data_IF_148025896271
#
_entry.id   IF_148025896271
#
_cell.length_a   1.000
_cell.length_b   1.000
_cell.length_c   1.000
_cell.angle_alpha   90.00
_cell.angle_beta   90.00
_cell.angle_gamma   90.00
#
_symmetry.space_group_name_H-M   'P 1'
#
loop_
_entity.id
_entity.type
_entity.pdbx_description
1 polymer ?
#
# COMPACT_ATOMS: atom_id res chain seq x y z
N UNK A 1 11.05 26.88 8.43
CA UNK A 1 9.98 26.06 7.92
C UNK A 1 10.69 25.17 7.46
N UNK A 2 10.29 23.76 8.46
CA UNK A 2 11.18 22.51 8.04
C UNK A 2 9.99 21.93 7.27
N UNK A 3 10.11 21.42 5.80
CA UNK A 3 9.79 20.04 5.00
C UNK A 3 9.81 18.96 5.79
N UNK A 4 8.72 18.53 6.19
CA UNK A 4 9.18 16.82 6.68
C UNK A 4 9.13 15.88 5.41
N UNK A 5 9.92 14.91 5.15
CA UNK A 5 9.94 14.35 3.90
C UNK A 5 9.87 12.99 4.43
N UNK A 6 8.43 12.35 4.71
CA UNK A 6 8.04 11.03 5.37
C UNK A 6 8.09 10.12 4.02
N UNK A 7 8.86 8.83 4.53
CA UNK A 7 8.61 7.76 3.76
C UNK A 7 8.23 6.67 4.42
N UNK A 8 7.49 5.81 4.36
CA UNK A 8 6.74 4.71 5.05
C UNK A 8 6.96 2.84 4.20
N UNK A 9 7.58 2.59 4.62
CA UNK A 9 7.53 1.19 5.09
C UNK A 9 6.89 0.16 4.28
N UNK A 10 7.60 -0.98 4.45
CA UNK A 10 7.56 -2.12 3.69
C UNK A 10 7.23 -3.16 4.97
N UNK A 11 6.42 -4.26 4.54
CA UNK A 11 5.86 -5.81 5.78
C UNK A 11 7.37 -6.42 6.18
N UNK A 12 8.18 -6.16 6.46
CA UNK A 12 9.30 -7.02 7.09
C UNK A 12 10.38 -6.14 8.31
N UNK A 13 10.04 -5.36 8.94
CA UNK A 13 9.96 -4.96 10.15
C UNK A 13 10.95 -3.87 10.59
N UNK A 14 11.70 -3.61 9.28
CA UNK A 14 13.27 -3.13 8.95
C UNK A 14 13.23 -0.97 9.35
N UNK A 15 12.14 -0.02 10.18
CA UNK A 15 12.04 0.88 9.96
C UNK A 15 12.83 1.23 11.44
N UNK A 16 13.40 2.45 11.31
CA UNK A 16 14.09 2.93 12.80
C UNK A 16 13.04 3.79 13.79
N UNK A 17 12.46 2.69 13.83
CA UNK A 17 11.26 3.59 15.08
C UNK A 17 11.44 4.42 15.71
N UNK A 18 12.67 4.77 15.91
CA UNK A 18 12.75 6.36 16.97
C UNK A 18 12.06 8.18 15.78
N UNK A 19 12.01 7.53 15.05
CA UNK A 19 11.49 8.67 14.37
C UNK A 19 10.34 8.72 13.92
N UNK A 20 9.67 7.30 13.94
CA UNK A 20 8.40 7.14 13.65
C UNK A 20 7.49 7.52 14.88
N UNK A 21 8.24 6.93 16.46
CA UNK A 21 7.59 7.31 17.40
C UNK A 21 7.13 8.85 17.18
N UNK A 22 7.64 10.15 17.31
CA UNK A 22 7.84 11.11 16.94
C UNK A 22 7.01 11.33 15.78
N UNK A 23 6.89 10.80 14.88
CA UNK A 23 6.00 11.47 13.96
C UNK A 23 4.24 11.07 14.02
N UNK A 24 4.35 9.70 14.57
CA UNK A 24 2.83 8.73 14.79
C UNK A 24 1.79 9.80 15.49
N UNK A 25 3.07 10.93 16.37
CA UNK A 25 2.53 12.37 17.73
C UNK A 25 1.80 13.28 16.59
N UNK A 26 2.07 13.49 15.05
CA UNK A 26 1.98 14.79 14.63
C UNK A 26 0.68 14.42 13.08
N UNK A 27 0.84 13.16 12.57
CA UNK A 27 -0.35 12.26 11.90
C UNK A 27 -1.17 12.46 12.44
N UNK A 28 -2.97 12.86 12.30
CA UNK A 28 -3.71 11.97 13.41
C UNK A 28 -4.05 10.97 13.37
N UNK A 29 -4.05 10.24 12.27
CA UNK A 29 -4.30 8.81 12.20
C UNK A 29 -3.22 8.27 10.98
N UNK A 30 -2.76 7.00 11.35
CA UNK A 30 -2.19 6.55 9.90
C UNK A 30 -2.69 4.86 9.99
N UNK A 31 -3.10 4.26 8.94
CA UNK A 31 -3.66 2.68 9.11
C UNK A 31 -2.84 1.97 8.05
N UNK A 32 -1.42 1.39 8.88
CA UNK A 32 -0.71 0.48 7.94
C UNK A 32 -1.36 -0.80 8.06
N UNK A 33 -1.72 -1.17 7.24
CA UNK A 33 -2.76 -2.29 6.41
C UNK A 33 -2.30 -3.66 5.51
N UNK A 34 -2.44 -5.14 6.40
CA UNK A 34 -1.90 -5.96 5.66
C UNK A 34 -3.19 -7.25 5.56
N UNK A 35 -3.36 -7.07 4.44
CA UNK A 35 -4.78 -7.99 4.14
C UNK A 35 -4.15 -9.04 3.37
N UNK A 36 -4.76 -10.26 3.87
CA UNK A 36 -4.31 -11.75 3.33
C UNK A 36 -4.81 -12.04 2.19
N UNK A 37 -3.77 -12.82 1.36
CA UNK A 37 -3.87 -13.54 0.23
C UNK A 37 -4.81 -14.08 0.18
N UNK A 38 -5.67 -14.63 -0.71
CA UNK A 38 -7.00 -15.25 -0.63
C UNK A 38 -6.76 -16.56 -0.22
N UNK A 39 -6.25 -17.21 -0.55
CA UNK A 39 -5.96 -18.87 -1.00
C UNK A 39 -6.11 -19.64 0.49
N UNK A 40 -6.42 -19.43 1.83
CA UNK A 40 -6.64 -20.06 2.79
C UNK A 40 -7.28 -19.37 3.95
N UNK A 41 -8.02 -18.23 3.93
CA UNK A 41 -8.16 -17.20 5.24
C UNK A 41 -9.62 -17.54 5.41
N UNK A 42 -10.18 -17.84 6.34
CA UNK A 42 -11.93 -18.18 6.59
C UNK A 42 -12.49 -16.43 6.85
N UNK A 43 -11.73 -15.45 6.82
CA UNK A 43 -12.08 -14.37 7.30
C UNK A 43 -11.58 -13.34 6.28
N UNK A 44 -11.85 -13.50 4.74
CA UNK A 44 -11.37 -12.78 4.25
C UNK A 44 -12.08 -11.24 3.05
N UNK A 45 -13.27 -12.22 3.28
CA UNK A 45 -14.44 -10.76 2.54
C UNK A 45 -14.92 -9.80 4.04
N UNK A 46 -14.77 -10.00 5.06
CA UNK A 46 -15.17 -9.02 6.44
C UNK A 46 -13.53 -8.11 6.36
N UNK A 47 -12.52 -8.42 5.70
CA UNK A 47 -11.21 -7.19 6.33
C UNK A 47 -11.32 -5.56 5.37
N UNK A 48 -12.12 -5.78 4.21
CA UNK A 48 -12.61 -4.38 3.14
C UNK A 48 -13.26 -3.43 4.41
N UNK A 49 -14.41 -4.33 5.01
CA UNK A 49 -15.22 -4.07 5.90
C UNK A 49 -15.02 -3.95 6.99
N UNK A 50 -14.41 -4.26 7.37
CA UNK A 50 -13.55 -3.47 9.34
C UNK A 50 -13.00 -2.28 8.89
N UNK A 51 -11.72 -2.38 7.45
CA UNK A 51 -11.27 -1.38 7.11
C UNK A 51 -12.52 0.01 6.87
N UNK A 52 -13.17 -0.11 6.21
CA UNK A 52 -14.40 0.63 6.33
C UNK A 52 -14.47 1.31 7.44
N UNK A 53 -15.27 0.28 8.53
CA UNK A 53 -15.40 0.49 9.75
C UNK A 53 -14.11 1.59 10.68
N UNK A 54 -13.60 1.37 10.30
CA UNK A 54 -12.35 2.06 11.21
C UNK A 54 -11.92 3.29 10.77
N UNK A 55 -11.36 3.53 9.23
CA UNK A 55 -11.91 4.58 8.40
C UNK A 55 -12.44 5.48 9.11
N UNK A 56 -13.92 5.22 8.71
CA UNK A 56 -15.21 5.86 8.84
C UNK A 56 -15.22 6.68 10.68
N UNK A 57 -14.85 5.70 11.42
CA UNK A 57 -14.17 6.25 13.01
C UNK A 57 -13.03 7.19 13.57
N UNK A 58 -12.47 7.12 11.86
CA UNK A 58 -10.91 8.00 11.90
C UNK A 58 -11.22 9.88 11.35
N UNK A 59 -12.44 8.91 10.24
CA UNK A 59 -12.79 10.22 9.19
C UNK A 59 -12.93 11.43 10.40
N UNK A 60 -13.97 11.50 11.22
CA UNK A 60 -14.64 12.61 11.94
C UNK A 60 -13.60 13.21 13.23
N UNK A 61 -12.33 12.06 13.36
CA UNK A 61 -11.62 13.07 14.07
C UNK A 61 -10.03 13.34 13.36
N UNK A 62 -9.86 13.36 11.75
CA UNK A 62 -9.15 13.78 10.98
C UNK A 62 -9.00 13.41 10.02
N UNK A 63 -7.35 13.93 9.12
CA UNK A 63 -7.40 13.25 7.44
C UNK A 63 -6.59 11.28 7.44
N UNK A 64 -7.23 11.24 6.73
CA UNK A 64 -6.65 9.45 6.82
C UNK A 64 -5.37 9.54 5.70
N UNK A 65 -4.60 8.84 6.03
CA UNK A 65 -3.95 7.64 5.22
C UNK A 65 -3.88 6.25 5.17
N UNK A 66 -3.96 5.71 4.71
CA UNK A 66 -3.77 4.00 4.36
C UNK A 66 -2.74 3.94 3.52
N UNK A 67 -2.29 3.20 4.02
CA UNK A 67 -0.95 2.65 3.72
C UNK A 67 -0.19 0.65 4.10
N UNK A 68 -0.33 -0.03 2.53
CA UNK A 68 0.07 -1.35 2.95
C UNK A 68 0.21 -2.12 2.08
N UNK A 69 0.19 -3.56 2.13
CA UNK A 69 0.07 -4.50 1.23
C UNK A 69 -1.54 -4.93 1.52
N UNK A 70 -2.29 -4.56 -0.09
CA UNK A 70 -3.95 -4.64 0.31
C UNK A 70 -4.37 -6.25 -0.74
N UNK A 71 -3.09 -6.48 -1.35
CA UNK A 71 -3.62 -8.22 -2.07
C UNK A 71 -4.56 -7.52 -3.02
N UNK A 72 -5.11 -6.54 -3.12
CA UNK A 72 -5.82 -6.00 -4.18
C UNK A 72 -5.32 -5.77 -5.91
N UNK A 73 -5.42 -5.99 -6.99
CA UNK A 73 -5.54 -4.93 -8.34
C UNK A 73 -6.37 -4.28 -9.14
N UNK A 74 -5.95 -3.31 -8.81
CA UNK A 74 -7.29 -2.74 -9.76
C UNK A 74 -7.35 -1.85 -11.03
N UNK A 75 -5.98 -2.29 -11.55
CA UNK A 75 -5.88 -2.00 -12.66
C UNK A 75 -6.38 -0.60 -13.34
N UNK A 76 -6.56 0.07 -14.34
CA UNK A 76 -6.78 1.40 -14.41
C UNK A 76 -8.12 1.89 -14.13
N UNK A 77 -9.22 1.03 -12.77
CA UNK A 77 -10.36 1.60 -12.61
C UNK A 77 -9.81 2.75 -11.46
N UNK A 78 -11.42 3.51 -11.49
CA UNK A 78 -11.24 4.98 -11.12
C UNK A 78 -12.25 4.47 -9.84
N UNK A 79 -11.53 5.43 -8.83
CA UNK A 79 -11.51 5.18 -7.06
C UNK A 79 -11.98 6.15 -6.80
N UNK A 80 -13.24 7.19 -7.63
CA UNK A 80 -14.14 8.36 -7.52
C UNK A 80 -15.05 8.16 -8.74
N UNK A 81 -16.09 9.03 -8.39
CA UNK A 81 -17.34 9.25 -9.82
C UNK A 81 -17.46 9.73 -10.87
N UNK A 82 -16.78 9.44 -11.89
CA UNK A 82 -16.55 10.03 -13.17
C UNK A 82 -17.40 10.42 -14.08
N UNK A 83 -18.53 10.74 -13.35
CA UNK A 83 -19.76 11.60 -14.12
C UNK A 83 -20.48 12.28 -13.53
N UNK A 84 -20.08 13.05 -12.46
CA UNK A 84 -21.08 13.30 -11.51
C UNK A 84 -21.79 14.80 -12.38
N UNK A 85 -21.41 15.67 -13.45
CA UNK A 85 -21.30 16.46 -14.06
C UNK A 85 -22.84 16.24 -15.10
N UNK A 86 -22.56 15.42 -15.10
CA UNK A 86 -24.16 14.52 -16.94
C UNK A 86 -25.31 14.61 -15.97
N UNK A 87 -25.27 14.05 -14.32
CA UNK A 87 -25.79 13.49 -13.66
C UNK A 87 -26.49 15.16 -13.20
N UNK A 88 -26.13 16.03 -12.90
CA UNK A 88 -25.50 17.25 -11.81
C UNK A 88 -26.79 18.41 -12.69
N UNK A 89 -26.92 18.15 -13.85
CA UNK A 89 -27.54 19.54 -14.73
C UNK A 89 -29.00 19.18 -14.49
N UNK A 90 -29.22 17.92 -14.48
CA UNK A 90 -30.46 17.49 -14.20
C UNK A 90 -31.33 17.10 -13.01
N UNK A 91 -30.21 17.31 -11.55
CA UNK A 91 -30.45 17.01 -10.17
C UNK A 91 -30.01 17.59 -9.58
N UNK A 92 -29.55 18.98 -9.80
CA UNK A 92 -29.06 20.13 -9.46
C UNK A 92 -30.33 20.74 -7.98
N UNK A 93 -31.28 20.41 -8.56
CA UNK A 93 -32.15 21.16 -7.57
C UNK A 93 -32.85 19.92 -6.49
N UNK A 94 -32.27 18.59 -6.32
CA UNK A 94 -32.63 17.97 -5.35
C UNK A 94 -31.11 17.32 -4.60
N UNK A 95 -30.56 17.53 -5.18
CA UNK A 95 -29.72 17.85 -3.84
C UNK A 95 -29.54 18.57 -2.83
N UNK A 96 -28.89 17.66 -1.46
CA UNK A 96 -28.52 18.61 -0.19
C UNK A 96 -27.55 20.10 -1.13
N UNK A 97 -27.56 21.11 -0.03
CA UNK A 97 -26.74 22.13 0.10
C UNK A 97 -25.19 21.88 0.38
N UNK A 98 -25.30 20.79 1.00
CA UNK A 98 -24.28 20.50 1.39
C UNK A 98 -23.55 19.44 0.55
N UNK A 99 -23.61 19.03 -0.80
CA UNK A 99 -23.63 18.12 -1.89
C UNK A 99 -21.95 18.80 -2.14
N UNK A 100 -20.71 17.96 -1.60
CA UNK A 100 -19.54 17.97 -2.49
C UNK A 100 -19.07 17.23 -3.83
N UNK A 101 -18.73 18.03 -4.91
CA UNK A 101 -18.62 17.43 -5.97
C UNK A 101 -17.00 16.61 -5.89
N UNK A 102 -16.94 15.21 -6.81
CA UNK A 102 -15.38 14.60 -6.26
C UNK A 102 -14.61 14.85 -7.18
N UNK A 103 -13.40 14.65 -6.27
CA UNK A 103 -12.20 14.86 -6.49
C UNK A 103 -11.67 14.00 -7.87
N UNK A 104 -11.54 14.49 -8.51
CA UNK A 104 -10.99 13.19 -10.47
C UNK A 104 -9.70 13.53 -10.79
N UNK A 105 -8.72 13.01 -10.12
CA UNK A 105 -7.60 12.79 -10.98
C UNK A 105 -7.04 11.20 -11.36
N UNK A 106 -7.34 11.10 -12.89
CA UNK A 106 -6.73 10.13 -13.74
C UNK A 106 -5.75 9.14 -12.96
N UNK A 107 -5.69 8.24 -12.75
CA UNK A 107 -4.27 7.28 -12.59
C UNK A 107 -3.99 6.71 -13.88
N UNK A 108 -2.77 6.54 -13.86
CA UNK A 108 -1.78 5.92 -14.45
C UNK A 108 -1.47 4.34 -13.36
N UNK A 109 -1.15 2.87 -14.31
CA UNK A 109 -1.48 1.71 -13.88
C UNK A 109 -0.18 1.30 -14.47
N UNK A 110 0.95 0.31 -14.79
CA UNK A 110 1.30 -0.45 -15.38
C UNK A 110 0.56 -1.84 -15.54
N UNK A 111 0.14 -2.25 -13.89
CA UNK A 111 -0.62 -3.50 -13.90
C UNK A 111 -2.30 -3.07 -14.36
N UNK A 112 -2.52 -3.43 -15.51
CA UNK A 112 -3.60 -3.79 -15.86
C UNK A 112 -4.40 -4.94 -15.28
N UNK A 113 -4.21 -5.88 -14.11
CA UNK A 113 -5.15 -6.96 -14.16
C UNK A 113 -5.74 -6.00 -13.11
N UNK A 114 -7.01 -6.73 -12.90
CA UNK A 114 -8.46 -6.27 -12.26
C UNK A 114 -8.90 -7.57 -11.57
N UNK A 115 -8.68 -7.66 -10.11
CA UNK A 115 -9.30 -8.90 -9.14
C UNK A 115 -10.30 -8.17 -8.61
N UNK A 116 -11.11 -9.15 -7.65
CA UNK A 116 -12.70 -9.03 -7.07
C UNK A 116 -11.85 -8.26 -5.66
N UNK A 117 -11.00 -8.22 -5.44
CA UNK A 117 -10.21 -7.70 -4.21
C UNK A 117 -9.72 -6.27 -4.90
N UNK A 118 -10.20 -6.03 -6.02
CA UNK A 118 -9.57 -4.78 -6.31
C UNK A 118 -10.97 -4.05 -6.56
N UNK A 119 -12.20 -5.10 -6.82
CA UNK A 119 -13.18 -4.32 -6.47
C UNK A 119 -13.60 -3.89 -5.56
N UNK A 120 -13.31 -4.60 -4.20
CA UNK A 120 -13.18 -4.21 -3.10
C UNK A 120 -12.58 -2.81 -2.38
N UNK A 121 -11.86 -2.84 -3.17
CA UNK A 121 -10.61 -2.02 -2.72
C UNK A 121 -11.02 -0.34 -3.79
N UNK A 122 -11.49 -0.57 -4.48
CA UNK A 122 -12.26 0.46 -5.52
C UNK A 122 -13.86 1.14 -4.86
N UNK A 123 -14.75 -0.22 -4.37
CA UNK A 123 -15.45 0.41 -3.43
C UNK A 123 -15.28 1.62 -1.89
N UNK A 124 -14.14 0.99 -1.49
CA UNK A 124 -14.21 1.11 -0.14
C UNK A 124 -13.35 3.17 -0.51
N UNK A 125 -12.74 2.65 -1.74
CA UNK A 125 -12.19 3.92 -1.87
C UNK A 125 -13.24 5.24 -2.18
N UNK A 126 -14.34 4.70 -2.77
CA UNK A 126 -15.45 5.19 -3.56
C UNK A 126 -16.51 5.73 -2.16
N UNK A 127 -16.74 4.69 -1.54
CA UNK A 127 -17.52 5.12 -0.07
C UNK A 127 -16.96 5.57 0.78
N UNK A 128 -15.41 6.38 0.59
CA UNK A 128 -14.78 6.58 2.70
C UNK A 128 -14.21 7.66 1.61
N UNK A 129 -14.47 8.33 0.59
CA UNK A 129 -13.94 9.18 -0.45
C UNK A 129 -12.07 9.24 -0.42
N UNK A 130 -11.32 7.79 -0.41
CA UNK A 130 -10.24 8.05 -0.31
C UNK A 130 -9.66 8.04 -1.94
N UNK A 131 -8.11 7.86 -2.03
CA UNK A 131 -7.43 8.37 -3.39
C UNK A 131 -6.25 7.71 -2.91
N UNK A 132 -6.27 7.18 -3.93
CA UNK A 132 -4.77 5.71 -4.45
C UNK A 132 -3.78 7.00 -4.88
N UNK A 133 -3.03 7.09 -4.36
CA UNK A 133 -1.71 7.67 -4.97
C UNK A 133 -0.77 7.27 -6.01
N UNK A 134 -0.71 5.89 -6.25
CA UNK A 134 0.06 5.10 -6.90
C UNK A 134 -0.35 5.37 -8.62
N UNK A 135 0.64 5.89 -9.54
CA UNK A 135 0.31 6.49 -10.77
C UNK A 135 -0.52 7.88 -10.40
N UNK A 136 -0.56 8.80 -9.78
CA UNK A 136 -0.85 10.00 -10.06
C UNK A 136 0.15 11.14 -9.85
N UNK A 137 1.16 11.06 -8.67
CA UNK A 137 1.99 11.83 -8.44
C UNK A 137 3.31 11.68 -9.04
N UNK A 138 4.10 12.82 -8.92
CA UNK A 138 5.37 12.72 -8.96
C UNK A 138 6.35 12.16 -8.65
N UNK A 139 7.05 11.21 -8.99
CA UNK A 139 7.60 9.82 -8.70
C UNK A 139 7.50 8.25 -8.61
N UNK A 140 5.91 8.55 -9.19
CA UNK A 140 5.17 6.78 -9.88
C UNK A 140 3.90 7.94 -10.99
N UNK A 141 4.89 8.36 -11.85
CA UNK A 141 3.29 8.85 -12.82
C UNK A 141 2.91 7.80 -13.96
N UNK A 142 3.79 6.81 -13.85
CA UNK A 142 3.69 5.75 -14.27
C UNK A 142 2.88 4.47 -13.81
N UNK A 143 2.73 4.63 -13.03
CA UNK A 143 2.32 3.40 -11.54
C UNK A 143 2.70 2.01 -11.38
N UNK A 144 4.20 2.41 -10.84
CA UNK A 144 4.89 1.26 -11.18
C UNK A 144 4.19 -0.47 -10.42
N UNK A 145 4.91 -1.40 -10.65
CA UNK A 145 4.53 -2.61 -9.67
C UNK A 145 4.96 -2.40 -8.52
N UNK A 146 4.39 -2.86 -7.57
CA UNK A 146 5.36 -2.95 -5.88
C UNK A 146 5.62 -5.05 -5.67
N UNK A 147 5.05 -5.73 -6.34
CA UNK A 147 5.59 -6.97 -5.91
C UNK A 147 5.47 -7.59 -6.93
N UNK A 148 6.68 -8.01 -7.20
CA UNK A 148 7.56 -9.14 -7.89
C UNK A 148 8.14 -10.90 -7.40
N UNK A 149 7.43 -11.48 -7.81
CA UNK A 149 7.44 -12.91 -7.43
C UNK A 149 7.89 -13.63 -8.99
N UNK A 150 8.45 -14.42 -8.35
CA UNK A 150 9.04 -15.56 -9.59
C UNK A 150 7.67 -16.17 -10.93
N UNK A 151 6.30 -15.77 -10.06
CA UNK A 151 5.27 -16.45 -11.26
C UNK A 151 4.47 -14.71 -11.95
N UNK A 152 5.47 -13.76 -11.96
CA UNK A 152 4.98 -12.41 -12.38
C UNK A 152 4.97 -11.47 -11.54
N UNK A 153 4.82 -9.72 -11.89
CA UNK A 153 4.85 -8.28 -11.26
C UNK A 153 3.03 -8.41 -10.91
N UNK A 154 2.60 -7.55 -9.82
CA UNK A 154 1.26 -6.80 -9.42
C UNK A 154 1.24 -5.86 -8.91
N UNK A 155 0.87 -4.47 -8.85
CA UNK A 155 0.51 -3.61 -8.23
C UNK A 155 -0.46 -4.19 -7.17
N UNK A 156 0.20 -4.41 -5.57
CA UNK A 156 -0.66 -4.63 -4.71
C UNK A 156 -0.49 -4.16 -3.06
N UNK A 157 0.39 -3.39 -3.50
CA UNK A 157 0.90 -2.13 -2.45
C UNK A 157 0.69 -0.73 -2.45
N UNK A 158 -0.31 -0.52 -1.91
CA UNK A 158 -1.23 1.03 -2.12
C UNK A 158 -0.69 2.21 -0.94
N UNK A 159 -0.79 3.43 -1.39
CA UNK A 159 -1.06 4.30 -0.44
C UNK A 159 -1.82 5.32 -1.26
N UNK A 160 -3.03 4.89 0.22
CA UNK A 160 -5.03 5.70 0.19
C UNK A 160 -4.68 7.00 0.89
N UNK A 161 -5.42 8.30 0.25
CA UNK A 161 -5.45 9.39 1.14
C UNK A 161 -6.79 9.88 1.09
N UNK A 162 -7.42 10.81 2.50
CA UNK A 162 -8.22 11.68 1.98
C UNK A 162 -8.21 12.59 1.11
N UNK A 163 -8.78 13.36 0.69
CA UNK A 163 -9.10 14.34 -0.51
C UNK A 163 -8.92 15.48 0.28
N UNK A 164 -8.96 15.44 1.55
CA UNK A 164 -8.10 16.58 2.28
C UNK A 164 -6.76 16.74 2.47
N UNK A 165 -6.15 15.52 2.87
CA UNK A 165 -4.68 15.14 2.75
C UNK A 165 -3.95 15.70 1.15
N UNK A 166 -4.58 15.03 0.44
CA UNK A 166 -3.77 14.87 -0.93
C UNK A 166 -3.65 15.75 -1.35
N UNK A 167 -3.60 17.59 -1.17
CA UNK A 167 -3.05 18.56 -1.76
C UNK A 167 -2.05 18.70 -0.65
N UNK A 168 -1.47 18.27 0.47
CA UNK A 168 -0.36 17.66 1.25
C UNK A 168 0.82 17.33 0.69
N UNK A 169 0.29 16.10 -0.18
CA UNK A 169 1.27 14.94 -0.77
C UNK A 169 2.25 15.71 -1.78
N UNK A 170 3.03 15.97 -1.60
CA UNK A 170 4.59 16.06 -2.29
C UNK A 170 4.61 15.48 -3.40
N UNK A 171 5.04 14.14 -2.96
CA UNK A 171 5.76 13.26 -3.93
C UNK A 171 5.32 12.25 -3.60
N UNK A 172 5.00 10.76 -4.50
CA UNK A 172 4.83 9.17 -3.98
C UNK A 172 5.74 8.61 -5.04
N UNK A 173 6.49 7.66 -4.42
CA UNK A 173 7.77 7.03 -5.05
C UNK A 173 7.66 5.45 -4.72
N UNK A 174 7.73 4.30 -5.82
CA UNK A 174 8.11 2.98 -5.49
C UNK A 174 9.75 3.32 -5.60
N UNK A 175 9.97 2.36 -4.54
CA UNK A 175 11.75 2.51 -4.65
C UNK A 175 12.05 1.63 -5.68
N UNK A 176 13.23 1.31 -6.02
CA UNK A 176 13.59 -0.69 -6.49
C UNK A 176 13.69 -1.44 -5.44
N UNK A 177 13.17 -2.46 -6.11
CA UNK A 177 13.39 -3.63 -5.51
C UNK A 177 14.21 -4.23 -4.92
N UNK A 178 14.43 -4.39 -3.69
CA UNK A 178 15.81 -5.13 -3.07
C UNK A 178 15.92 -6.33 -3.04
N UNK A 179 17.15 -7.10 -2.50
CA UNK A 179 16.87 -8.86 -2.44
C UNK A 179 16.40 -9.12 -1.12
N UNK A 180 15.65 -8.03 0.05
CA UNK A 180 15.22 -8.32 1.26
C UNK A 180 13.73 -8.40 1.41
N UNK A 181 12.85 -8.18 0.11
CA UNK A 181 11.92 -8.99 -0.11
C UNK A 181 11.66 -8.64 -1.78
N UNK A 182 10.75 -9.73 -2.17
CA UNK A 182 9.45 -9.61 -2.77
C UNK A 182 8.48 -8.38 -3.51
N UNK A 183 8.78 -7.46 -2.46
CA UNK A 183 7.73 -5.87 -2.51
C UNK A 183 8.92 -5.14 -2.16
N UNK A 184 8.51 -3.94 -3.20
CA UNK A 184 9.01 -2.60 -3.26
C UNK A 184 8.76 -1.69 -1.95
N UNK A 185 9.35 -1.23 -1.88
CA UNK A 185 9.03 0.15 -0.66
C UNK A 185 8.58 1.41 -1.56
N UNK A 186 7.12 1.50 -0.83
CA UNK A 186 6.37 3.03 -0.98
C UNK A 186 6.53 3.92 0.08
N UNK A 187 6.83 4.72 -0.74
CA UNK A 187 7.50 6.51 0.10
C UNK A 187 6.40 7.34 -0.25
N UNK A 188 5.67 7.84 0.74
CA UNK A 188 4.51 9.02 0.66
C UNK A 188 5.23 10.47 0.72
N UNK A 189 5.57 11.41 0.55
CA UNK A 189 6.19 12.36 1.15
C UNK A 189 4.72 13.98 1.45
N UNK A 190 4.71 14.37 2.87
CA UNK A 190 3.80 15.12 2.76
C UNK A 190 4.10 16.53 3.38
N UNK A 191 3.87 17.30 2.51
CA UNK A 191 4.00 18.60 3.50
C UNK A 191 3.03 19.27 4.69
N UNK A 192 3.48 19.18 5.66
CA UNK A 192 3.04 19.53 6.67
C UNK A 192 3.68 20.57 7.88
N UNK A 193 2.54 21.64 8.85
CA UNK A 193 3.07 22.01 9.68
C UNK A 193 3.05 21.46 11.00
N UNK A 194 4.19 20.99 11.76
CA UNK A 194 3.58 20.36 12.69
C UNK A 194 3.31 21.07 14.24
N UNK A 195 2.06 21.10 14.78
CA UNK A 195 1.93 21.33 15.89
C UNK A 195 2.15 20.28 17.02
N UNK A 196 3.22 20.10 17.92
CA UNK A 196 3.48 19.36 19.00
C UNK A 196 2.24 20.04 20.11
N UNK A 197 0.94 19.17 19.94
CA UNK A 197 -0.03 19.35 20.95
C UNK A 197 -0.07 17.64 21.34
N UNK A 198 0.21 18.17 22.72
CA UNK A 198 0.20 16.87 23.86
C UNK A 198 -1.86 16.27 23.89
N UNK A 199 -2.01 15.86 22.64
CA UNK A 199 -3.45 14.54 22.33
C UNK A 199 -2.80 13.40 23.19
N UNK A 200 -4.07 13.26 24.44
CA UNK A 200 -4.15 11.86 25.01
C UNK A 200 -4.87 11.12 23.65
N UNK A 201 -4.14 10.25 22.60
CA UNK A 201 -4.69 9.98 21.65
C UNK A 201 -5.42 8.38 22.34
N UNK A 202 -6.36 8.14 22.55
CA UNK A 202 -6.51 6.57 23.35
C UNK A 202 -6.55 5.56 22.13
N UNK A 203 -5.29 4.57 22.02
CA UNK A 203 -5.22 4.35 20.99
C UNK A 203 -5.60 2.62 21.17
N UNK A 204 -6.76 2.93 20.90
CA UNK A 204 -7.50 1.05 20.72
C UNK A 204 -8.37 0.97 19.79
N UNK A 205 -6.77 0.59 18.71
CA UNK A 205 -6.60 -0.08 17.00
C UNK A 205 -6.84 -1.53 17.86
N UNK A 206 -7.36 -2.17 16.67
CA UNK A 206 -7.29 -3.78 16.99
C UNK A 206 -6.04 -4.27 16.67
N UNK A 207 -5.22 -4.96 17.66
CA UNK A 207 -3.79 -5.80 17.00
C UNK A 207 -4.63 -6.44 16.05
N UNK A 208 -3.56 -6.09 14.93
CA UNK A 208 -3.38 -7.69 14.17
C UNK A 208 -2.48 -8.32 14.61
N UNK A 209 -3.22 -9.77 15.36
CA UNK A 209 -2.09 -10.65 15.66
C UNK A 209 -1.16 -10.75 15.01
N UNK A 210 0.04 -10.48 14.97
CA UNK A 210 1.24 -10.92 14.38
C UNK A 210 2.11 -12.00 14.41
N UNK A 211 1.71 -12.52 13.79
CA UNK A 211 1.95 -14.36 13.67
C UNK A 211 3.24 -14.16 12.35
N UNK A 212 4.21 -14.18 13.25
CA UNK A 212 5.35 -13.91 12.76
C UNK A 212 5.44 -15.84 11.87
N UNK A 213 5.78 -16.19 10.86
CA UNK A 213 6.04 -17.46 10.76
C UNK A 213 7.62 -17.75 11.23
N UNK A 214 7.83 -16.99 11.97
CA UNK A 214 9.48 -17.41 12.25
C UNK A 214 9.35 -17.53 13.64
N UNK A 215 9.57 -18.96 14.23
CA UNK A 215 9.49 -19.47 15.31
C UNK A 215 10.87 -18.83 16.06
N UNK A 216 10.86 -18.90 17.54
CA UNK A 216 12.37 -18.77 18.05
C UNK A 216 13.38 -19.01 18.05
N UNK A 217 13.38 -20.18 17.42
CA UNK A 217 14.32 -21.45 16.57
C UNK A 217 14.81 -21.48 15.14
N UNK A 218 14.26 -20.54 14.58
CA UNK A 218 13.97 -20.41 12.99
C UNK A 218 15.25 -19.83 12.38
N UNK A 219 15.91 -18.77 13.45
CA UNK A 219 17.22 -18.86 13.05
C UNK A 219 18.52 -19.66 13.04
N UNK A 220 18.36 -20.44 13.95
CA UNK A 220 19.15 -21.82 14.53
C UNK A 220 19.11 -22.60 13.18
N UNK A 221 17.77 -23.13 12.82
CA UNK A 221 17.14 -24.03 11.53
C UNK A 221 18.03 -23.55 10.59
N UNK A 222 17.95 -21.99 10.30
CA UNK A 222 18.63 -21.48 8.97
C UNK A 222 19.73 -21.38 9.02
N UNK A 223 21.18 -21.67 10.05
CA UNK A 223 22.24 -21.68 10.18
C UNK A 223 22.31 -22.98 10.12
N UNK A 224 21.55 -23.76 10.27
CA UNK A 224 21.54 -25.60 10.40
C UNK A 224 22.09 -26.28 8.90
N UNK A 225 20.65 -25.47 8.39
CA UNK A 225 20.40 -25.83 6.84
C UNK A 225 21.84 -24.90 5.94
N UNK A 226 22.18 -23.58 5.93
CA UNK A 226 23.15 -22.94 5.62
C UNK A 226 24.73 -23.64 5.83
N UNK A 227 24.92 -24.85 7.19
CA UNK A 227 26.25 -25.65 7.13
C UNK A 227 25.99 -26.78 5.99
N UNK A 228 24.90 -27.53 5.63
CA UNK A 228 24.68 -29.06 5.19
C UNK A 228 25.74 -27.89 3.95
N UNK A 229 26.17 -29.82 3.52
CA UNK A 229 26.94 -29.45 2.09
C UNK A 229 26.65 -28.83 0.69
N UNK A 230 25.40 -29.93 0.81
CA UNK A 230 23.98 -29.97 -0.18
C UNK A 230 23.81 -28.27 -0.61
N UNK A 231 23.46 -27.41 0.33
CA UNK A 231 23.10 -26.41 0.30
C UNK A 231 24.05 -25.15 0.23
N UNK A 232 25.34 -25.54 0.58
CA UNK A 232 26.71 -24.89 0.49
C UNK A 232 27.08 -25.05 -1.05
N UNK A 233 26.89 -26.14 -1.37
CA UNK A 233 27.48 -26.71 -3.33
C UNK A 233 26.44 -25.99 -4.08
N UNK A 234 24.80 -26.06 -3.53
CA UNK A 234 24.01 -25.26 -4.81
C UNK A 234 24.18 -23.74 -4.47
N UNK A 235 24.51 -23.10 -3.46
CA UNK A 235 24.56 -21.94 -3.43
C UNK A 235 26.18 -21.54 -3.95
N UNK A 236 27.31 -22.43 -4.00
CA UNK A 236 28.55 -21.93 -5.06
C UNK A 236 28.23 -22.12 -6.23
N UNK A 237 27.24 -22.93 -6.78
CA UNK A 237 26.90 -23.15 -8.13
C UNK A 237 26.34 -22.18 -8.20
N UNK A 238 25.55 -21.96 -7.80
CA UNK A 238 24.61 -20.35 -7.92
C UNK A 238 25.95 -19.20 -8.16
N UNK A 239 26.19 -19.05 -7.15
CA UNK A 239 27.69 -18.00 -7.31
C UNK A 239 28.50 -18.21 -8.54
N UNK A 240 28.89 -18.87 -8.91
CA UNK A 240 29.45 -19.06 -10.24
C UNK A 240 29.06 -19.39 -11.09
N UNK A 241 27.52 -19.60 -11.41
CA UNK A 241 26.48 -19.30 -12.73
C UNK A 241 26.59 -17.92 -13.59
N UNK A 242 27.64 -18.11 -14.98
CA UNK A 242 27.37 -16.96 -15.24
C UNK A 242 26.06 -16.56 -15.81
N UNK A 243 25.44 -16.12 -15.02
CA UNK A 243 24.11 -15.45 -15.73
C UNK A 243 23.87 -13.93 -17.08
N UNK A 244 23.62 -14.28 -17.81
CA UNK A 244 23.19 -13.63 -19.22
C UNK A 244 22.04 -12.22 -18.68
N UNK A 245 22.69 -11.23 -18.43
CA UNK A 245 21.79 -10.09 -18.42
C UNK A 245 20.84 -9.99 -19.44
N UNK A 246 20.22 -10.70 -19.82
CA UNK A 246 19.03 -10.60 -20.85
C UNK A 246 17.54 -10.95 -20.27
N UNK A 247 16.53 -10.15 -21.09
CA UNK A 247 15.34 -10.18 -20.73
C UNK A 247 14.91 -12.00 -20.86
N UNK A 248 15.48 -12.66 -21.35
CA UNK A 248 14.82 -14.29 -22.40
C UNK A 248 14.19 -15.19 -21.14
N UNK A 249 14.73 -15.03 -19.94
CA UNK A 249 14.19 -16.02 -18.32
C UNK A 249 12.78 -15.33 -18.26
N UNK A 250 12.69 -14.23 -18.03
CA UNK A 250 11.21 -13.68 -17.80
C UNK A 250 10.10 -13.82 -18.93
N UNK A 251 10.43 -13.65 -20.49
CA UNK A 251 9.33 -14.24 -21.52
C UNK A 251 8.91 -15.76 -21.36
N UNK A 252 9.87 -16.43 -21.18
CA UNK A 252 9.59 -18.36 -21.20
C UNK A 252 9.00 -18.18 -20.24
N UNK A 253 8.41 -17.60 -19.03
CA UNK A 253 7.63 -18.13 -17.72
C UNK A 253 5.63 -17.28 -18.18
N UNK A 254 6.25 -16.46 -19.06
CA UNK A 254 4.83 -16.37 -19.31
C UNK A 254 4.08 -17.10 -20.52
N UNK A 255 4.89 -18.15 -20.89
CA UNK A 255 4.41 -19.19 -22.26
C UNK A 255 3.68 -20.66 -21.66
N UNK A 256 4.33 -21.01 -20.04
CA UNK A 256 3.66 -21.95 -19.49
C UNK A 256 2.64 -21.59 -18.49
#
# INVERSE_FOLDING_TARGET
MNNLSIGSWNVNGLGDKYRDDQFMSCLKFICLCHLHPPLNSPHYDDDFLKLEAEITQVSDKGNVLVIGDLNARIANHDDFIADENKIHSSLQDILPEDYVQDFNIDRNSLDKIFNSQGQQLIDLCIASQLRVLNGRFIGDMLGNMTCFKPSGCSTVDYALTSVDLINSVSFFQILEPSYLSDHAQIVVFLKGCISMQNMNIDRKYSEIDMTFKWETISKEKLYTVLEESSTRDEILGYENTPFEINCSGVEEQNNN
#
